data_IF_978772917690
#
_entry.id   IF_978772917690
#
_cell.length_a   1.000
_cell.length_b   1.000
_cell.length_c   1.000
_cell.angle_alpha   90.00
_cell.angle_beta   90.00
_cell.angle_gamma   90.00
#
_symmetry.space_group_name_H-M   'P 1'
#
loop_
_entity.id
_entity.type
_entity.pdbx_description
1 polymer ?
#
# COMPACT_ATOMS: atom_id res chain seq x y z
N UNK A 1 -44.98 37.45 -36.43
CA UNK A 1 -44.46 36.24 -36.99
C UNK A 1 -43.65 35.50 -35.89
N UNK A 2 -44.04 34.39 -35.79
CA UNK A 2 -43.96 33.49 -34.43
C UNK A 2 -42.69 32.02 -34.81
N UNK A 3 -42.15 31.70 -34.19
CA UNK A 3 -41.23 30.66 -34.35
C UNK A 3 -41.03 30.10 -32.74
N UNK A 4 -42.25 29.08 -32.51
CA UNK A 4 -42.08 27.64 -32.44
C UNK A 4 -40.58 26.95 -31.31
N UNK A 5 -40.96 27.05 -30.03
CA UNK A 5 -40.81 25.23 -29.29
C UNK A 5 -39.31 24.78 -29.43
N UNK A 6 -38.72 24.13 -28.54
CA UNK A 6 -38.94 23.33 -26.89
C UNK A 6 -38.14 22.98 -26.76
N UNK A 7 -37.52 22.94 -24.95
CA UNK A 7 -37.35 21.57 -24.37
C UNK A 7 -36.00 20.88 -24.42
N UNK A 8 -35.38 21.04 -23.43
CA UNK A 8 -34.53 20.16 -22.65
C UNK A 8 -33.62 20.85 -21.81
N UNK A 9 -34.03 20.63 -20.15
CA UNK A 9 -34.21 19.64 -19.59
C UNK A 9 -32.47 18.78 -19.38
N UNK A 10 -31.87 18.30 -18.06
CA UNK A 10 -32.12 18.81 -16.76
C UNK A 10 -31.04 18.72 -15.91
N UNK A 11 -31.69 19.34 -15.00
CA UNK A 11 -31.20 19.78 -13.66
C UNK A 11 -29.85 18.53 -12.97
N UNK A 12 -28.65 19.53 -12.99
CA UNK A 12 -27.62 17.86 -12.17
C UNK A 12 -27.55 18.88 -10.78
N UNK A 13 -28.29 18.46 -9.60
CA UNK A 13 -28.24 19.32 -7.70
C UNK A 13 -28.22 18.21 -6.99
N UNK A 14 -27.59 17.52 -6.47
CA UNK A 14 -27.22 16.95 -4.81
C UNK A 14 -27.62 15.34 -5.11
N UNK A 15 -26.48 15.33 -4.14
CA UNK A 15 -26.69 14.45 -3.07
C UNK A 15 -25.60 13.48 -2.25
N UNK A 16 -24.74 14.65 -1.80
CA UNK A 16 -24.20 13.34 -0.48
C UNK A 16 -24.88 12.37 0.11
N UNK A 17 -23.90 10.76 0.23
CA UNK A 17 -24.06 9.78 0.86
C UNK A 17 -22.98 9.17 1.42
N UNK A 18 -23.12 9.54 2.21
CA UNK A 18 -22.19 8.32 3.74
C UNK A 18 -21.38 7.43 3.35
N UNK A 19 -20.38 7.68 3.93
CA UNK A 19 -19.33 6.75 4.62
C UNK A 19 -20.01 5.36 5.20
N UNK A 20 -20.59 4.25 4.30
CA UNK A 20 -21.01 2.94 5.34
C UNK A 20 -20.21 2.20 5.07
N UNK A 21 -19.79 2.33 6.93
CA UNK A 21 -19.38 1.15 7.54
C UNK A 21 -19.74 -0.29 7.42
N UNK A 22 -19.00 -1.11 6.92
CA UNK A 22 -19.73 -2.47 6.68
C UNK A 22 -20.01 -2.74 8.38
N UNK A 23 -21.58 -3.68 8.45
CA UNK A 23 -22.17 -4.09 9.40
C UNK A 23 -21.44 -5.16 10.37
N UNK A 24 -21.07 -5.40 11.65
CA UNK A 24 -20.76 -6.23 12.45
C UNK A 24 -22.04 -7.41 12.34
N UNK A 25 -22.40 -8.07 11.38
CA UNK A 25 -23.19 -9.23 11.66
C UNK A 25 -22.50 -10.39 10.02
N UNK A 26 -21.19 -11.36 10.19
CA UNK A 26 -21.17 -12.51 9.32
C UNK A 26 -20.04 -12.63 9.76
N UNK A 27 -19.08 -12.24 10.86
CA UNK A 27 -17.78 -12.98 11.40
C UNK A 27 -18.21 -14.57 11.29
N UNK A 28 -18.29 -15.63 10.19
CA UNK A 28 -17.86 -16.90 10.05
C UNK A 28 -16.53 -16.49 10.58
N UNK A 29 -16.24 -16.97 11.03
CA UNK A 29 -14.44 -17.37 11.97
C UNK A 29 -14.01 -18.74 11.06
N UNK A 30 -13.45 -18.36 9.90
CA UNK A 30 -12.57 -19.00 9.32
C UNK A 30 -10.90 -19.31 10.17
N UNK A 31 -11.24 -20.43 10.92
CA UNK A 31 -10.28 -21.02 11.62
C UNK A 31 -8.34 -20.85 10.69
N UNK A 32 -8.03 -19.66 10.45
CA UNK A 32 -6.66 -19.63 10.19
C UNK A 32 -6.02 -20.24 11.38
N UNK A 33 -4.51 -21.02 11.26
CA UNK A 33 -3.76 -20.99 12.01
C UNK A 33 -2.61 -20.44 11.76
N UNK A 34 -2.77 -19.75 13.45
CA UNK A 34 -1.37 -18.79 13.42
C UNK A 34 -0.60 -19.47 13.54
N UNK A 35 0.54 -18.87 12.59
CA UNK A 35 2.06 -19.70 12.39
C UNK A 35 3.00 -18.69 13.27
N UNK A 36 3.52 -20.03 14.22
CA UNK A 36 4.60 -19.60 14.97
C UNK A 36 5.73 -18.70 14.39
N UNK A 37 6.01 -17.97 14.90
CA UNK A 37 7.62 -16.82 14.91
C UNK A 37 7.57 -15.49 14.11
N UNK A 38 7.53 -14.68 15.25
CA UNK A 38 7.40 -13.51 14.96
C UNK A 38 6.80 -12.50 14.07
N UNK A 39 6.12 -13.19 12.56
CA UNK A 39 5.21 -12.10 12.55
C UNK A 39 3.93 -12.25 12.88
N UNK A 40 3.22 -11.24 12.92
CA UNK A 40 1.74 -11.20 12.88
C UNK A 40 0.80 -10.90 11.32
N UNK A 41 0.79 -12.26 10.74
CA UNK A 41 0.11 -12.44 9.72
C UNK A 41 -1.57 -12.55 9.90
N UNK A 42 -2.21 -11.29 10.06
CA UNK A 42 -3.52 -11.90 10.50
C UNK A 42 -3.80 -12.30 9.64
N UNK A 43 -3.86 -13.10 9.06
CA UNK A 43 -4.70 -14.37 8.39
C UNK A 43 -3.81 -15.00 6.73
N UNK A 44 -3.10 -16.67 7.08
CA UNK A 44 -3.08 -17.11 5.68
C UNK A 44 -3.92 -17.98 5.33
N UNK A 45 -3.74 -18.26 4.36
CA UNK A 45 -4.45 -18.93 2.96
C UNK A 45 -3.41 -19.92 3.15
N UNK A 46 -3.86 -21.08 2.97
CA UNK A 46 -2.96 -22.38 2.45
C UNK A 46 -3.21 -22.56 0.82
N UNK A 47 -2.26 -23.09 0.36
CA UNK A 47 -2.32 -22.81 -1.26
C UNK A 47 -3.71 -23.11 -2.13
N UNK A 48 -3.95 -24.38 -1.44
CA UNK A 48 -5.05 -24.91 -1.86
C UNK A 48 -6.48 -23.76 -1.62
N UNK A 49 -7.17 -23.13 -0.48
CA UNK A 49 -7.73 -22.78 -0.05
C UNK A 49 -7.67 -20.97 -1.39
N UNK A 50 -6.05 -20.40 -1.03
CA UNK A 50 -6.25 -19.56 -2.00
C UNK A 50 -6.50 -19.74 -3.45
N UNK A 51 -6.54 -20.70 -3.74
CA UNK A 51 -7.06 -21.33 -5.41
C UNK A 51 -8.00 -21.52 -5.56
N UNK A 52 -9.24 -21.67 -4.39
CA UNK A 52 -10.39 -21.61 -4.58
C UNK A 52 -10.93 -20.83 -4.22
N UNK A 53 -10.69 -19.66 -3.64
CA UNK A 53 -11.30 -18.55 -3.47
C UNK A 53 -10.37 -17.53 -3.83
N UNK A 54 -9.28 -17.22 -5.13
CA UNK A 54 -8.86 -16.15 -5.35
C UNK A 54 -9.39 -14.85 -5.18
N UNK A 55 -10.48 -14.83 -5.87
CA UNK A 55 -11.03 -13.31 -5.96
C UNK A 55 -11.63 -12.86 -4.36
N UNK A 56 -11.29 -13.64 -3.48
CA UNK A 56 -11.88 -13.20 -2.51
C UNK A 56 -9.89 -12.78 -1.58
N UNK A 57 -9.19 -13.39 -2.00
CA UNK A 57 -7.48 -12.98 -1.54
C UNK A 57 -7.64 -12.24 -2.02
N UNK A 58 -7.58 -11.60 -3.70
CA UNK A 58 -7.87 -10.10 -4.47
C UNK A 58 -8.55 -9.08 -3.66
N UNK A 59 -9.99 -9.69 -3.36
CA UNK A 59 -10.37 -8.53 -2.26
C UNK A 59 -10.20 -7.87 -0.91
N UNK A 60 -9.51 -8.85 -0.71
CA UNK A 60 -9.31 -8.69 0.96
C UNK A 60 -7.96 -7.87 0.62
N UNK A 61 -7.12 -8.19 -0.12
CA UNK A 61 -5.91 -7.44 -0.38
C UNK A 61 -5.92 -5.91 -1.00
N UNK A 62 -7.12 -5.65 -1.52
CA UNK A 62 -7.22 -4.28 -1.81
C UNK A 62 -8.04 -3.57 -1.18
N UNK A 63 -8.90 -4.49 -0.31
CA UNK A 63 -9.44 -3.58 0.54
C UNK A 63 -9.10 -3.21 2.05
N UNK A 64 -8.47 -4.60 2.81
CA UNK A 64 -7.50 -4.52 4.17
C UNK A 64 -6.11 -4.26 3.63
N UNK A 65 -5.61 -5.85 4.45
CA UNK A 65 -4.31 -6.03 4.16
C UNK A 65 -3.15 -6.86 3.85
N UNK A 66 -2.02 -7.56 2.91
CA UNK A 66 -1.30 -7.69 2.59
C UNK A 66 -2.19 -9.50 3.00
N UNK A 67 -2.50 -10.67 1.89
CA UNK A 67 -2.87 -11.82 2.40
C UNK A 67 -1.68 -12.61 1.77
N UNK A 68 -1.12 -13.49 2.97
CA UNK A 68 -0.32 -14.49 2.84
C UNK A 68 -0.82 -15.68 2.42
N UNK A 69 0.02 -16.20 1.68
CA UNK A 69 -0.27 -17.69 1.06
C UNK A 69 0.83 -18.68 1.22
N UNK A 70 0.30 -19.58 2.16
CA UNK A 70 1.56 -20.83 3.02
C UNK A 70 1.47 -22.39 1.11
N UNK A 71 2.64 -22.54 1.81
CA UNK A 71 2.93 -24.30 0.60
C UNK A 71 3.24 -24.97 2.51
N UNK A 72 2.72 -26.08 2.58
CA UNK A 72 2.99 -27.06 3.54
C UNK A 72 2.95 -26.33 4.69
N UNK A 73 2.60 -25.39 5.08
CA UNK A 73 2.53 -24.36 6.56
C UNK A 73 3.63 -23.39 6.45
N UNK A 74 4.33 -23.50 5.60
CA UNK A 74 5.47 -22.22 5.55
C UNK A 74 4.84 -21.03 4.74
N UNK A 75 4.65 -20.07 5.31
CA UNK A 75 4.75 -18.51 4.40
C UNK A 75 5.99 -18.62 2.99
N UNK A 76 4.99 -18.52 2.03
CA UNK A 76 6.15 -18.42 0.77
C UNK A 76 5.51 -17.44 -0.17
N UNK A 77 4.15 -16.66 -0.11
CA UNK A 77 3.97 -15.78 -0.96
C UNK A 77 2.87 -14.60 -0.23
N UNK A 78 3.35 -13.44 -0.61
CA UNK A 78 2.17 -12.36 -0.12
C UNK A 78 0.98 -11.52 -1.48
N UNK A 79 0.45 -11.51 -1.70
CA UNK A 79 -0.53 -11.00 -2.61
C UNK A 79 -0.85 -9.63 -1.49
N UNK A 80 -0.34 -8.55 -2.87
CA UNK A 80 -0.52 -6.68 -2.22
C UNK A 80 -1.39 -6.37 -3.20
N UNK A 81 -2.17 -4.70 -3.02
CA UNK A 81 -2.13 -4.26 -3.97
C UNK A 81 -1.47 -3.68 -4.64
N UNK A 82 -1.82 -3.91 -6.18
CA UNK A 82 -0.76 -3.53 -7.10
C UNK A 82 0.12 -1.83 -6.75
N UNK A 83 -0.94 -0.84 -6.15
CA UNK A 83 -1.04 0.34 -6.19
C UNK A 83 0.03 0.80 -5.00
N UNK A 84 0.25 0.07 -3.77
CA UNK A 84 0.54 -0.51 -2.71
C UNK A 84 2.07 -1.04 -3.19
N UNK A 85 1.98 -1.91 -3.55
CA UNK A 85 3.22 -2.53 -4.32
C UNK A 85 4.51 -1.06 -5.28
N UNK A 86 3.78 -0.34 -5.89
CA UNK A 86 4.11 0.50 -7.21
C UNK A 86 4.83 1.59 -6.06
N UNK A 87 4.20 1.95 -4.64
CA UNK A 87 4.82 2.81 -3.72
C UNK A 87 5.87 2.20 -2.77
N UNK A 88 5.73 0.87 -2.37
CA UNK A 88 6.54 0.13 -1.53
C UNK A 88 7.86 0.02 -2.49
N UNK A 89 7.88 -0.10 -3.93
CA UNK A 89 9.26 -0.23 -4.50
C UNK A 89 9.77 1.03 -5.10
N UNK A 90 11.32 0.95 -4.75
CA UNK A 90 11.47 2.31 -5.00
C UNK A 90 11.36 2.43 -6.26
N UNK A 91 10.62 3.85 -6.28
CA UNK A 91 10.63 4.73 -7.90
C UNK A 91 12.00 4.65 -8.35
N UNK A 92 11.91 3.64 -9.70
CA UNK A 92 13.09 3.77 -10.45
C UNK A 92 13.27 5.26 -11.30
N UNK A 93 13.24 6.26 -10.15
CA UNK A 93 13.74 7.35 -10.45
C UNK A 93 15.24 6.96 -10.96
N UNK A 94 16.01 6.80 -11.86
CA UNK A 94 17.81 7.25 -11.88
C UNK A 94 17.91 8.11 -11.16
N UNK A 95 18.65 6.78 -10.38
CA UNK A 95 19.55 7.67 -9.27
C UNK A 95 20.82 8.32 -10.22
N UNK A 96 20.59 9.66 -9.89
CA UNK A 96 21.57 10.10 -10.56
C UNK A 96 22.94 9.46 -9.95
N UNK A 97 24.73 9.23 -10.31
CA UNK A 97 25.31 8.66 -9.42
C UNK A 97 25.44 9.92 -8.53
N UNK A 98 26.29 9.33 -7.55
CA UNK A 98 26.29 10.11 -5.83
C UNK A 98 27.21 11.35 -6.87
N UNK A 99 28.49 11.70 -7.65
CA UNK A 99 28.71 12.69 -7.87
C UNK A 99 27.83 13.58 -8.26
N UNK A 100 27.19 13.15 -9.94
CA UNK A 100 26.54 14.34 -10.79
C UNK A 100 25.22 14.73 -9.93
N UNK A 101 24.86 13.89 -8.44
CA UNK A 101 24.01 14.53 -7.69
C UNK A 101 24.52 15.69 -7.13
N UNK A 102 25.42 15.22 -6.49
CA UNK A 102 26.66 16.33 -5.88
C UNK A 102 26.63 17.73 -6.33
N UNK A 103 27.22 17.48 -7.62
CA UNK A 103 27.00 18.65 -8.56
C UNK A 103 26.23 19.41 -8.68
N UNK A 104 25.18 18.92 -8.95
CA UNK A 104 23.61 19.46 -9.14
C UNK A 104 23.14 20.23 -8.08
N UNK A 105 23.89 20.12 -6.99
CA UNK A 105 23.54 20.74 -5.79
C UNK A 105 23.44 22.41 -5.83
N UNK A 106 24.87 22.81 -6.29
CA UNK A 106 25.45 24.53 -6.49
C UNK A 106 25.92 24.56 -5.21
N UNK A 107 26.15 23.84 -4.25
CA UNK A 107 26.60 24.61 -2.86
C UNK A 107 27.70 25.04 -2.89
N UNK A 108 27.64 26.08 -3.11
CA UNK A 108 28.86 27.15 -3.06
C UNK A 108 28.75 27.79 -1.23
N UNK A 109 30.41 27.45 -0.96
CA UNK A 109 30.98 27.98 0.25
C UNK A 109 30.91 27.04 0.88
N UNK A 110 31.14 25.12 0.90
CA UNK A 110 31.24 24.15 1.66
C UNK A 110 32.39 24.50 2.24
N UNK A 111 32.43 24.23 3.15
CA UNK A 111 34.14 23.77 3.84
C UNK A 111 34.07 22.61 4.22
N UNK A 112 34.83 22.23 3.53
CA UNK A 112 35.13 20.67 3.22
C UNK A 112 36.14 20.31 4.44
N UNK A 113 36.56 21.23 5.75
CA UNK A 113 37.47 20.63 6.40
C UNK A 113 36.49 20.07 7.29
N UNK A 114 37.86 18.68 7.99
CA UNK A 114 37.25 18.28 8.74
C UNK A 114 37.10 18.69 10.16
N UNK A 115 36.19 19.31 10.78
CA UNK A 115 35.97 19.52 12.12
C UNK A 115 36.44 18.28 13.14
N UNK A 116 37.60 18.78 14.28
CA UNK A 116 37.54 17.83 15.05
C UNK A 116 36.55 17.49 15.99
N UNK A 117 35.42 17.17 15.63
CA UNK A 117 34.12 16.35 16.35
C UNK A 117 34.76 15.38 16.87
N UNK A 118 34.86 14.86 18.11
CA UNK A 118 35.55 13.88 18.51
C UNK A 118 33.82 12.82 19.43
N UNK A 119 33.01 12.84 18.63
CA UNK A 119 31.71 12.42 19.12
C UNK A 119 31.18 13.14 20.57
N UNK A 120 30.29 12.26 20.87
CA UNK A 120 29.38 12.60 22.18
C UNK A 120 29.58 11.04 23.02
N UNK A 121 30.20 11.36 24.53
CA UNK A 121 30.00 9.96 25.55
C UNK A 121 29.31 9.45 25.57
N UNK A 122 28.43 7.87 25.03
CA UNK A 122 27.74 7.02 25.30
C UNK A 122 27.82 5.96 26.29
N UNK A 123 27.25 5.86 27.09
CA UNK A 123 27.21 4.90 28.24
C UNK A 123 26.36 3.65 27.50
N UNK A 124 27.27 2.64 27.23
CA UNK A 124 27.14 1.10 26.77
C UNK A 124 26.30 0.21 27.77
#
# INVERSE_FOLDING_TARGET
MARKNAESARKGRGALAHHRRPSRTEAKAHKGAAIGAGGKFAAAWKLEDAKAKFSEVVRRAQAEDPQYVTVRGKPSVAVIDASDLERLLPAQKSRLPLVPFMESLYVEGLDLERGADRGRDVEL
#
